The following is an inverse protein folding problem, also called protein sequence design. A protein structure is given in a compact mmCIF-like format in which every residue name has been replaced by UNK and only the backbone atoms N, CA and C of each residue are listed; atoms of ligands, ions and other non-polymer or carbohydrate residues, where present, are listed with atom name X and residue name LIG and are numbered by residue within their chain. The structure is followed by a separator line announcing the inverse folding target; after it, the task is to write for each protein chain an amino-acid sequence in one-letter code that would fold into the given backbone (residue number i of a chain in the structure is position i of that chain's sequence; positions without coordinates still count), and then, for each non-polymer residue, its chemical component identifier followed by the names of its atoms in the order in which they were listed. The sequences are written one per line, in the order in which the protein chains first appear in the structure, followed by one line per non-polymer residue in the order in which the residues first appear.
data_IF_188410874894
#
_entry.id   IF_188410874894
#
_cell.length_a   1.000
_cell.length_b   1.000
_cell.length_c   1.000
_cell.angle_alpha   90.00
_cell.angle_beta   90.00
_cell.angle_gamma   90.00
#
_symmetry.space_group_name_H-M   'P 1'
#
loop_
_entity.id
_entity.type
_entity.pdbx_description
1 polymer ?
#
# COMPACT_ATOMS: atom_id res chain seq x y z
N UNK A 1 -42.44 -26.74 36.42
CA UNK A 1 -41.20 -28.13 36.17
C UNK A 1 -40.70 -27.49 34.92
N UNK A 2 -39.23 -26.79 35.32
CA UNK A 2 -38.28 -27.22 36.16
C UNK A 2 -37.64 -28.66 35.17
N UNK A 3 -36.48 -28.03 34.15
CA UNK A 3 -35.43 -27.59 33.98
C UNK A 3 -34.48 -28.67 35.12
N UNK A 4 -33.36 -29.40 33.76
CA UNK A 4 -32.19 -29.34 33.51
C UNK A 4 -31.37 -30.46 32.62
N UNK A 5 -31.11 -29.32 31.73
CA UNK A 5 -30.23 -30.00 30.77
C UNK A 5 -29.08 -30.37 30.75
N UNK A 6 -28.93 -31.49 31.24
CA UNK A 6 -27.14 -32.32 31.40
C UNK A 6 -26.53 -31.41 30.87
N UNK A 7 -25.53 -30.63 31.75
CA UNK A 7 -24.44 -29.85 30.79
C UNK A 7 -23.29 -30.50 30.73
N UNK A 8 -23.32 -31.50 29.82
CA UNK A 8 -21.87 -32.45 29.03
C UNK A 8 -20.67 -31.37 29.28
N UNK A 9 -20.07 -31.38 30.67
CA UNK A 9 -18.37 -31.14 31.02
C UNK A 9 -17.69 -31.16 30.09
N UNK A 10 -17.48 -30.55 28.78
CA UNK A 10 -16.20 -30.17 28.15
C UNK A 10 -15.34 -30.26 28.69
N UNK A 11 -14.28 -31.66 28.95
CA UNK A 11 -13.03 -31.54 29.70
C UNK A 11 -12.10 -30.73 28.71
N UNK A 12 -11.93 -29.54 29.38
CA UNK A 12 -10.60 -29.01 28.45
C UNK A 12 -9.20 -30.18 28.74
N UNK A 13 -8.93 -30.39 27.56
CA UNK A 13 -7.76 -31.34 27.85
C UNK A 13 -6.58 -30.24 28.03
N UNK A 14 -5.72 -30.24 29.18
CA UNK A 14 -4.60 -29.26 29.39
C UNK A 14 -3.16 -29.63 27.98
N UNK A 15 -2.67 -28.58 27.61
CA UNK A 15 -1.63 -28.50 26.39
C UNK A 15 -0.84 -30.08 26.78
N UNK A 16 -0.20 -30.32 28.54
CA UNK A 16 0.60 -31.32 28.58
C UNK A 16 0.31 -32.66 28.52
N UNK A 17 -1.08 -32.82 28.07
CA UNK A 17 -1.88 -34.09 28.14
C UNK A 17 -1.20 -34.70 26.39
N UNK A 18 -1.11 -34.01 25.15
CA UNK A 18 -0.74 -33.69 23.92
C UNK A 18 0.62 -34.54 23.43
N UNK A 19 1.06 -35.27 24.44
CA UNK A 19 2.73 -35.64 24.35
C UNK A 19 2.13 -37.26 24.45
N UNK A 20 1.24 -37.29 23.74
CA UNK A 20 1.51 -38.85 23.84
C UNK A 20 2.36 -39.66 22.05
N UNK A 21 3.45 -39.77 22.33
CA UNK A 21 4.36 -40.42 21.68
C UNK A 21 3.43 -40.81 20.17
N UNK A 22 3.66 -40.45 19.42
CA UNK A 22 3.08 -41.16 17.81
C UNK A 22 3.93 -42.34 17.25
N UNK A 23 2.98 -43.16 17.25
CA UNK A 23 3.68 -44.44 16.80
C UNK A 23 4.58 -44.62 15.85
N UNK A 24 6.05 -45.29 15.87
CA UNK A 24 6.97 -45.31 14.91
C UNK A 24 7.06 -44.71 13.49
N UNK A 25 5.66 -45.48 12.76
CA UNK A 25 5.17 -45.46 11.70
C UNK A 25 4.57 -43.96 11.50
N UNK A 26 3.99 -43.56 12.05
CA UNK A 26 3.85 -41.91 12.26
C UNK A 26 4.66 -40.95 12.70
N UNK A 27 5.69 -41.27 13.16
CA UNK A 27 6.65 -40.07 13.61
C UNK A 27 7.53 -40.13 12.18
N UNK A 28 7.89 -41.13 11.41
CA UNK A 28 8.57 -41.77 10.22
C UNK A 28 7.45 -40.83 8.97
N UNK A 29 6.29 -41.35 8.77
CA UNK A 29 5.66 -40.44 8.10
C UNK A 29 5.47 -38.62 7.72
N UNK A 30 5.81 -37.94 9.48
CA UNK A 30 5.77 -36.63 9.48
C UNK A 30 7.27 -36.43 8.96
N UNK A 31 8.22 -37.27 9.46
CA UNK A 31 9.69 -36.97 9.00
C UNK A 31 9.71 -37.01 7.11
N UNK A 32 8.97 -37.78 6.21
CA UNK A 32 9.34 -37.97 4.62
C UNK A 32 8.21 -36.65 4.32
N UNK A 33 6.97 -36.19 5.49
CA UNK A 33 6.16 -35.36 4.43
C UNK A 33 6.89 -34.00 4.83
N UNK A 34 7.88 -33.98 6.25
CA UNK A 34 8.49 -32.62 6.04
C UNK A 34 9.67 -32.33 5.17
N UNK A 35 10.67 -33.92 4.64
CA UNK A 35 11.25 -33.43 3.47
C UNK A 35 10.30 -33.32 2.24
N UNK A 36 9.51 -33.77 2.01
CA UNK A 36 8.53 -33.20 0.99
C UNK A 36 8.20 -31.58 1.01
N UNK A 37 7.85 -30.74 2.07
CA UNK A 37 7.79 -29.63 2.12
C UNK A 37 9.36 -28.99 2.02
N UNK A 38 10.00 -29.43 2.46
CA UNK A 38 11.17 -28.43 1.88
C UNK A 38 11.23 -28.89 0.96
N UNK A 39 11.34 -30.06 0.02
CA UNK A 39 11.33 -29.82 -1.42
C UNK A 39 10.42 -28.75 -2.11
N UNK A 40 9.18 -28.61 -1.75
CA UNK A 40 8.20 -27.64 -2.29
C UNK A 40 8.83 -26.18 -1.66
N UNK A 41 9.07 -26.00 -0.88
CA UNK A 41 9.63 -24.77 -0.77
C UNK A 41 10.91 -23.76 -1.13
N UNK A 42 11.90 -25.01 -1.62
CA UNK A 42 13.23 -24.96 -2.60
C UNK A 42 12.36 -24.53 -4.03
N UNK A 43 11.06 -25.63 -4.52
CA UNK A 43 10.85 -24.78 -5.65
C UNK A 43 10.19 -23.68 -5.84
N UNK A 44 9.34 -23.39 -4.68
CA UNK A 44 8.95 -22.35 -4.79
C UNK A 44 9.65 -20.96 -4.51
N UNK A 45 10.98 -21.41 -3.68
CA UNK A 45 12.18 -20.29 -3.69
C UNK A 45 12.72 -20.03 -5.14
N UNK A 46 13.20 -21.22 -6.13
CA UNK A 46 13.30 -21.11 -7.38
C UNK A 46 12.25 -20.15 -8.28
N UNK A 47 11.12 -20.20 -8.38
CA UNK A 47 9.78 -19.70 -9.03
C UNK A 47 10.24 -17.75 -8.52
N UNK A 48 10.09 -17.63 -7.33
CA UNK A 48 9.98 -16.44 -6.27
C UNK A 48 11.33 -15.74 -7.28
N UNK A 49 12.82 -16.40 -7.79
CA UNK A 49 13.72 -15.68 -8.09
C UNK A 49 13.51 -15.88 -9.97
N UNK A 50 12.69 -16.68 -10.13
CA UNK A 50 12.64 -15.97 -11.80
C UNK A 50 11.92 -15.11 -12.17
N UNK A 51 10.77 -15.05 -11.25
CA UNK A 51 9.70 -13.92 -11.52
C UNK A 51 10.39 -12.36 -11.20
N UNK A 52 11.46 -12.50 -10.70
CA UNK A 52 11.80 -11.36 -9.50
C UNK A 52 13.22 -11.17 -10.64
N UNK A 53 13.69 -12.03 -11.42
CA UNK A 53 14.38 -11.53 -12.68
C UNK A 53 13.63 -10.97 -13.99
N UNK A 54 12.68 -11.68 -14.36
CA UNK A 54 11.91 -11.37 -15.48
C UNK A 54 10.90 -10.17 -15.19
N UNK A 55 10.43 -9.53 -13.84
CA UNK A 55 10.00 -7.93 -13.39
C UNK A 55 11.48 -7.04 -13.60
N UNK A 56 12.15 -7.48 -13.02
CA UNK A 56 13.32 -6.75 -12.86
C UNK A 56 14.03 -6.50 -14.65
N UNK A 57 14.15 -7.33 -15.29
CA UNK A 57 13.94 -7.27 -16.98
C UNK A 57 12.91 -6.15 -17.77
N UNK A 58 11.95 -6.64 -17.38
CA UNK A 58 10.40 -5.97 -17.86
C UNK A 58 10.68 -4.34 -17.22
N UNK A 59 10.92 -3.95 -16.02
CA UNK A 59 11.18 -2.56 -15.67
C UNK A 59 12.16 -1.62 -16.69
N UNK A 60 12.98 -2.71 -16.92
CA UNK A 60 14.25 -1.61 -17.71
C UNK A 60 13.92 -1.87 -19.15
N UNK A 61 13.22 -2.34 -19.45
CA UNK A 61 13.04 -2.33 -20.68
C UNK A 61 11.48 -1.29 -20.82
N UNK A 62 10.77 -0.93 -20.01
CA UNK A 62 9.53 -0.27 -19.55
C UNK A 62 9.91 0.96 -19.37
N UNK A 63 11.30 1.08 -18.94
CA UNK A 63 11.98 2.56 -18.22
C UNK A 63 11.68 3.83 -19.46
N UNK A 64 12.54 3.60 -20.44
CA UNK A 64 12.75 4.44 -21.64
C UNK A 64 11.31 4.61 -22.41
N UNK A 65 10.33 4.12 -22.24
CA UNK A 65 9.16 4.32 -23.13
C UNK A 65 8.11 5.08 -21.70
N UNK A 66 8.16 4.92 -20.37
CA UNK A 66 7.61 5.65 -20.00
C UNK A 66 8.91 7.43 -19.38
N UNK A 67 10.30 7.15 -19.79
CA UNK A 67 10.82 8.79 -19.81
C UNK A 67 10.29 9.20 -21.30
N UNK A 68 9.99 8.34 -22.35
CA UNK A 68 9.69 9.00 -23.27
C UNK A 68 7.96 9.80 -23.33
N UNK A 69 6.92 8.89 -22.54
CA UNK A 69 5.80 9.31 -22.74
C UNK A 69 5.52 10.14 -21.66
N UNK A 70 6.91 10.51 -20.58
CA UNK A 70 6.68 11.69 -19.38
C UNK A 70 7.27 13.30 -20.44
N UNK A 71 7.92 12.87 -21.45
CA UNK A 71 8.25 13.88 -22.26
C UNK A 71 6.89 14.34 -23.39
N UNK A 72 6.11 13.55 -23.64
CA UNK A 72 5.00 13.71 -24.61
C UNK A 72 3.63 14.34 -23.49
N UNK A 73 3.97 13.92 -22.69
CA UNK A 73 2.56 14.41 -21.85
C UNK A 73 3.02 15.58 -21.19
N UNK A 74 4.45 16.42 -20.99
CA UNK A 74 4.60 17.61 -20.90
C UNK A 74 3.93 18.65 -21.53
N UNK A 75 3.98 18.11 -23.11
CA UNK A 75 3.37 18.97 -23.81
C UNK A 75 1.74 19.42 -23.82
N UNK A 76 1.26 18.89 -23.21
CA UNK A 76 -0.12 18.80 -22.77
C UNK A 76 -0.15 19.20 -21.34
N UNK A 77 -0.84 20.43 -21.18
CA UNK A 77 -1.32 21.41 -20.41
C UNK A 77 -2.45 20.70 -19.29
N UNK A 78 -2.48 20.82 -17.89
CA UNK A 78 -3.53 19.97 -17.18
C UNK A 78 -3.61 18.96 -17.35
N UNK A 79 -2.83 17.63 -17.91
CA UNK A 79 -3.09 16.32 -18.58
C UNK A 79 -3.29 15.25 -17.13
N UNK A 80 -2.44 16.21 -16.13
CA UNK A 80 -2.85 15.02 -14.68
C UNK A 80 -4.04 15.56 -14.05
N UNK A 81 -4.35 16.51 -13.69
CA UNK A 81 -5.50 16.63 -12.99
C UNK A 81 -6.72 16.48 -13.76
N UNK A 82 -6.31 16.02 -15.24
CA UNK A 82 -7.36 15.84 -16.29
C UNK A 82 -7.48 14.34 -15.61
N UNK A 83 -6.76 14.00 -15.90
CA UNK A 83 -6.74 12.46 -15.81
C UNK A 83 -7.14 11.83 -14.14
N UNK A 84 -6.82 12.57 -12.99
CA UNK A 84 -7.12 12.20 -11.58
C UNK A 84 -8.74 12.53 -11.60
N UNK A 85 -9.11 13.91 -12.56
CA UNK A 85 -10.59 13.98 -11.64
C UNK A 85 -11.36 12.88 -12.84
N UNK A 86 -11.34 12.57 -14.00
CA UNK A 86 -11.91 11.53 -15.04
C UNK A 86 -11.74 10.25 -14.04
N UNK A 87 -10.95 9.98 -13.20
CA UNK A 87 -10.74 8.56 -12.73
C UNK A 87 -12.11 8.57 -11.62
N UNK A 88 -12.99 7.67 -11.45
CA UNK A 88 -13.89 7.55 -10.57
C UNK A 88 -13.50 7.57 -9.11
N UNK A 89 -12.57 6.49 -8.51
CA UNK A 89 -12.11 6.99 -7.39
C UNK A 89 -11.73 7.78 -6.44
N UNK A 90 -10.61 8.74 -7.53
CA UNK A 90 -9.55 9.38 -7.23
C UNK A 90 -10.27 10.96 -7.22
N UNK A 91 -11.40 11.38 -7.91
CA UNK A 91 -11.76 12.25 -8.27
C UNK A 91 -12.57 12.98 -6.50
N UNK A 92 -13.00 11.47 -5.77
CA UNK A 92 -13.86 11.46 -5.07
C UNK A 92 -13.02 12.12 -3.45
N UNK A 93 -11.41 12.00 -3.91
CA UNK A 93 -11.12 12.09 -2.78
C UNK A 93 -10.55 14.21 -2.53
N UNK A 94 -10.80 14.72 -4.11
CA UNK A 94 -10.41 16.07 -4.15
C UNK A 94 -11.74 16.99 -3.80
N UNK A 95 -11.34 17.88 -2.88
CA UNK A 95 -11.97 19.19 -3.12
C UNK A 95 -11.55 20.01 -4.11
N UNK A 96 -12.62 21.40 -4.31
CA UNK A 96 -12.02 22.31 -4.91
C UNK A 96 -10.69 23.20 -4.51
N UNK A 97 -9.95 23.36 -3.25
CA UNK A 97 -8.77 23.35 -3.04
C UNK A 97 -8.04 22.78 -3.56
N UNK A 98 -8.06 21.55 -3.31
CA UNK A 98 -7.17 20.49 -3.69
C UNK A 98 -6.72 20.45 -5.26
N UNK A 99 -8.08 20.72 -5.62
CA UNK A 99 -8.05 20.50 -7.42
C UNK A 99 -7.44 21.65 -7.83
N UNK A 100 -7.64 22.77 -7.29
CA UNK A 100 -6.94 24.17 -7.63
C UNK A 100 -5.26 23.97 -7.42
N UNK A 101 -4.66 23.03 -6.47
CA UNK A 101 -3.62 23.13 -6.11
C UNK A 101 -2.98 21.76 -7.28
N UNK A 102 -3.95 20.99 -7.65
CA UNK A 102 -2.99 19.97 -8.39
C UNK A 102 -3.22 20.44 -10.09
N UNK A 103 -3.56 21.83 -10.21
CA UNK A 103 -3.23 22.28 -11.57
C UNK A 103 -1.37 22.39 -11.57
N UNK A 104 -0.93 22.39 -10.62
CA UNK A 104 0.51 22.58 -10.33
C UNK A 104 1.43 21.31 -10.91
N UNK A 105 0.16 20.12 -10.92
CA UNK A 105 1.32 18.84 -10.51
C UNK A 105 1.34 18.90 -12.42
N UNK A 106 2.76 18.91 -12.85
CA UNK A 106 3.51 18.61 -13.53
C UNK A 106 3.77 17.77 -14.14
N UNK A 107 4.23 16.52 -13.40
CA UNK A 107 4.40 14.89 -13.53
C UNK A 107 4.06 14.22 -12.27
N UNK A 108 3.84 12.93 -13.13
CA UNK A 108 3.41 11.52 -11.84
C UNK A 108 4.07 10.66 -12.28
N UNK A 109 5.14 10.07 -11.44
CA UNK A 109 5.97 8.85 -11.80
C UNK A 109 5.60 7.15 -10.74
N UNK A 110 5.56 6.46 -10.88
CA UNK A 110 5.37 5.35 -9.92
C UNK A 110 6.49 4.45 -10.83
N UNK A 111 7.85 4.34 -9.57
CA UNK A 111 8.71 3.77 -9.26
C UNK A 111 9.07 2.58 -8.67
N UNK A 112 8.79 1.44 -9.14
CA UNK A 112 9.48 0.16 -8.63
C UNK A 112 10.80 -0.03 -8.02
N UNK A 113 10.94 -0.52 -6.47
CA UNK A 113 12.45 -0.39 -6.21
C UNK A 113 13.24 -1.53 -6.77
N UNK A 114 14.21 -1.64 -6.83
CA UNK A 114 15.13 -3.10 -7.77
C UNK A 114 14.54 -4.52 -7.42
N UNK A 115 14.36 -4.65 -5.70
CA UNK A 115 13.23 -5.70 -5.28
C UNK A 115 12.13 -5.36 -5.49
N UNK A 116 11.88 -5.85 -6.79
CA UNK A 116 9.91 -5.12 -6.93
C UNK A 116 9.00 -5.88 -5.84
N UNK A 117 9.18 -6.54 -5.35
CA UNK A 117 8.81 -7.35 -4.05
C UNK A 117 8.84 -6.59 -2.75
N UNK A 118 9.90 -5.88 -2.42
CA UNK A 118 10.09 -4.81 -1.79
C UNK A 118 9.12 -3.45 -1.44
N UNK A 119 8.71 -3.22 -2.74
CA UNK A 119 8.03 -2.02 -2.95
C UNK A 119 7.94 -0.83 -4.10
N UNK A 120 7.48 0.52 -4.05
CA UNK A 120 7.32 1.17 -4.74
C UNK A 120 6.98 2.69 -4.03
N UNK A 121 7.92 3.60 -5.33
CA UNK A 121 7.82 5.33 -5.09
C UNK A 121 6.11 6.08 -5.73
N UNK A 122 5.55 5.93 -5.15
CA UNK A 122 4.88 7.71 -6.22
C UNK A 122 5.33 9.00 -5.93
N UNK A 123 5.41 9.75 -7.26
CA UNK A 123 6.21 11.17 -7.17
C UNK A 123 5.17 11.81 -7.60
N UNK A 124 4.84 12.65 -6.97
CA UNK A 124 4.09 13.81 -7.36
C UNK A 124 5.04 15.01 -7.62
N UNK A 125 5.21 15.67 -8.93
CA UNK A 125 6.57 16.74 -9.33
C UNK A 125 5.48 18.18 -9.55
N UNK A 126 5.74 19.17 -8.50
CA UNK A 126 4.97 20.31 -8.87
C UNK A 126 5.67 21.67 -9.26
N UNK A 127 5.15 22.06 -10.09
CA UNK A 127 5.83 23.72 -10.52
C UNK A 127 5.84 24.33 -9.01
N UNK A 128 6.36 25.54 -9.09
CA UNK A 128 6.12 26.61 -8.08
C UNK A 128 4.90 27.00 -7.68
N UNK A 129 4.65 26.88 -6.89
CA UNK A 129 2.82 26.94 -6.08
C UNK A 129 2.66 27.58 -4.65
N UNK A 130 1.36 28.18 -4.90
CA UNK A 130 0.97 29.16 -3.49
C UNK A 130 0.91 28.46 -2.24
N UNK A 131 0.91 27.22 -2.06
CA UNK A 131 0.47 26.35 -1.11
C UNK A 131 1.59 25.73 -0.16
N UNK A 132 2.60 25.37 -1.37
CA UNK A 132 3.72 24.58 -0.13
C UNK A 132 5.14 24.76 -1.05
N UNK A 133 6.02 24.53 -0.53
CA UNK A 133 7.54 24.74 -0.82
C UNK A 133 8.32 23.39 -1.77
N UNK A 134 7.52 22.34 -1.41
CA UNK A 134 7.86 21.10 -1.57
C UNK A 134 7.81 21.32 -3.83
N UNK A 135 8.76 21.01 -4.21
CA UNK A 135 9.31 20.63 -5.72
C UNK A 135 8.55 19.12 -6.05
N UNK A 136 8.65 18.34 -5.04
CA UNK A 136 8.11 17.23 -5.26
C UNK A 136 7.90 16.12 -3.78
N UNK A 137 6.71 15.88 -4.53
CA UNK A 137 6.02 15.10 -2.65
C UNK A 137 5.88 13.78 -3.11
N UNK A 138 6.13 12.60 -2.20
CA UNK A 138 6.55 11.30 -2.39
C UNK A 138 6.06 10.54 -1.53
N UNK A 139 5.27 9.64 -1.84
CA UNK A 139 4.49 8.40 -0.84
C UNK A 139 5.40 7.05 -1.14
N UNK A 140 5.58 6.52 -0.46
CA UNK A 140 6.63 5.17 -0.53
C UNK A 140 5.64 4.25 0.48
N UNK A 141 5.86 2.84 -0.26
CA UNK A 141 5.47 1.94 0.20
C UNK A 141 6.37 0.81 0.31
N UNK A 142 6.63 0.15 1.48
CA UNK A 142 7.01 -1.10 1.79
C UNK A 142 6.39 -2.47 2.32
N UNK A 143 6.39 -3.28 0.94
CA UNK A 143 5.99 -4.50 1.15
C UNK A 143 6.38 -5.58 0.93
N UNK A 144 7.58 -5.92 1.38
CA UNK A 144 8.30 -6.79 1.51
C UNK A 144 8.49 -7.80 3.17
N UNK A 145 7.89 -6.97 3.99
CA UNK A 145 8.18 -6.84 5.24
C UNK A 145 6.98 -7.37 6.20
N UNK A 146 6.78 -8.19 6.74
CA UNK A 146 5.75 -9.01 7.53
C UNK A 146 4.14 -8.24 8.10
N UNK A 147 4.76 -7.20 7.97
CA UNK A 147 3.91 -5.75 8.11
C UNK A 147 4.32 -4.71 7.14
N UNK A 148 3.03 -4.49 5.91
CA UNK A 148 3.52 -3.37 4.97
C UNK A 148 3.29 -1.59 5.51
N UNK A 149 4.48 -1.14 4.90
CA UNK A 149 5.00 0.13 6.05
C UNK A 149 4.77 0.66 4.81
N UNK A 150 4.23 2.61 5.29
CA UNK A 150 4.17 3.81 4.42
C UNK A 150 4.79 5.07 5.12
N UNK A 151 5.93 5.47 3.88
CA UNK A 151 6.36 6.48 4.66
C UNK A 151 5.78 7.88 3.37
N UNK A 152 5.65 8.96 3.64
CA UNK A 152 5.23 10.25 2.97
C UNK A 152 6.23 10.78 3.47
N UNK A 153 6.57 12.24 2.40
CA UNK A 153 7.41 13.65 2.36
C UNK A 153 6.81 14.33 2.95
N UNK A 154 7.50 14.76 4.16
CA UNK A 154 6.63 16.28 4.75
C UNK A 154 6.39 17.46 4.00
N UNK A 155 4.97 17.45 3.51
CA UNK A 155 4.57 19.00 3.19
C UNK A 155 4.75 20.24 4.10
N UNK A 156 5.89 21.11 3.43
CA UNK A 156 6.14 22.35 3.83
C UNK A 156 4.76 23.25 3.42
N UNK A 157 3.92 23.68 3.99
CA UNK A 157 3.12 24.41 3.49
C UNK A 157 3.57 25.98 3.49
N UNK A 158 3.05 26.55 3.05
CA UNK A 158 3.37 28.29 2.93
C UNK A 158 2.18 28.63 3.85
N UNK A 159 2.49 30.10 4.56
CA UNK A 159 1.40 31.02 5.38
C UNK A 159 0.18 30.52 4.81
N UNK A 160 -0.64 30.18 6.01
CA UNK A 160 -2.10 30.91 5.68
C UNK A 160 -2.47 29.05 4.73
N UNK A 161 -1.63 28.67 4.27
CA UNK A 161 -1.75 27.31 3.33
C UNK A 161 -2.36 25.81 4.19
N UNK A 162 -2.90 25.22 4.63
CA UNK A 162 -2.80 23.75 4.56
C UNK A 162 -4.10 23.22 4.31
N UNK A 163 -4.20 22.58 2.80
CA UNK A 163 -4.50 21.45 2.33
C UNK A 163 -4.67 20.34 3.13
N UNK A 164 -6.28 19.96 3.68
CA UNK A 164 -6.88 18.13 3.93
C UNK A 164 -6.76 18.64 5.45
N UNK A 165 -6.57 19.47 6.18
CA UNK A 165 -7.06 19.48 7.26
C UNK A 165 -8.17 19.96 7.69
N UNK A 166 -9.39 19.96 8.49
CA UNK A 166 -10.48 20.05 8.79
C UNK A 166 -10.20 21.86 9.48
N UNK A 167 -10.86 22.64 8.02
CA UNK A 167 -10.69 23.86 8.68
C UNK A 167 -11.41 24.10 9.94
N UNK A 168 -10.69 24.82 10.68
CA UNK A 168 -11.46 25.18 12.21
C UNK A 168 -11.88 26.63 12.34
N UNK A 169 -13.29 26.11 11.53
CA UNK A 169 -14.26 27.08 11.54
C UNK A 169 -15.53 26.68 12.80
N UNK A 170 -15.30 26.86 13.82
CA UNK A 170 -16.42 26.46 14.88
C UNK A 170 -17.34 27.66 14.65
N UNK A 171 -18.12 26.73 14.13
CA UNK A 171 -20.12 27.27 14.44
C UNK A 171 -20.75 26.34 14.42
N UNK A 172 -21.19 26.24 15.94
CA UNK A 172 -21.69 25.21 16.54
C UNK A 172 -22.92 24.32 16.55
N UNK A 173 -22.43 23.02 16.47
CA UNK A 173 -23.11 22.13 16.48
C UNK A 173 -22.54 20.79 16.16
N UNK A 174 -23.21 19.33 16.70
CA UNK A 174 -22.61 18.48 17.21
C UNK A 174 -21.86 17.43 15.80
N UNK A 175 -20.45 18.04 15.63
CA UNK A 175 -19.79 17.62 14.20
C UNK A 175 -19.79 15.82 14.80
N UNK A 176 -20.26 14.91 14.10
CA UNK A 176 -20.34 13.58 13.89
C UNK A 176 -18.86 13.58 13.02
N UNK A 177 -17.78 13.22 13.61
CA UNK A 177 -16.18 13.23 13.11
C UNK A 177 -16.10 11.95 11.90
N UNK A 178 -16.59 12.95 10.57
CA UNK A 178 -16.43 12.12 9.84
C UNK A 178 -15.23 12.23 8.99
N UNK A 179 -14.05 11.30 8.90
CA UNK A 179 -12.71 10.88 8.54
C UNK A 179 -12.98 11.70 7.00
N UNK A 180 -12.70 12.98 6.97
CA UNK A 180 -12.42 13.53 5.87
C UNK A 180 -11.23 12.90 4.93
N UNK A 181 -11.52 12.19 3.99
CA UNK A 181 -10.23 11.80 3.08
C UNK A 181 -9.91 12.86 2.15
N UNK A 182 -8.58 13.06 1.94
CA UNK A 182 -8.25 14.32 1.72
C UNK A 182 -7.38 13.92 0.60
N UNK A 183 -6.78 14.23 -0.62
CA UNK A 183 -5.11 13.80 -1.52
C UNK A 183 -4.11 14.08 -1.02
N UNK A 184 -4.20 15.11 0.09
CA UNK A 184 -2.61 15.63 1.04
C UNK A 184 -2.88 14.81 2.51
#
# INVERSE_FOLDING_TARGET
MSGDLSARKIKRFSESERSSDFDAATQKALEEIDVCQNEIDNINEKASEDILKIEQKYNQLRKPFFEKRNQIISNIPNFWITAIMNHPDLSTLLDDSEEDCLHHLTKLEVEEFEDIKSGYWIKFYFEENPYFENAVITKQYHLGCATPKSESTQIIWREGCNLGQPSETTRGGRKRRYEMKTFF
#
